data_IF_638768204011
#
_entry.id   IF_638768204011
#
_cell.length_a   1.000
_cell.length_b   1.000
_cell.length_c   1.000
_cell.angle_alpha   90.00
_cell.angle_beta   90.00
_cell.angle_gamma   90.00
#
_symmetry.space_group_name_H-M   'P 1'
#
loop_
_entity.id
_entity.type
_entity.pdbx_description
1 polymer ?
#
# COMPACT_ATOMS: atom_id res chain seq x y z
N UNK A 1 13.39 12.48 6.31
CA UNK A 1 14.56 11.09 6.46
C UNK A 1 14.08 10.34 7.40
N UNK A 2 13.86 10.38 8.89
CA UNK A 2 13.27 9.21 9.90
C UNK A 2 12.46 8.12 9.29
N UNK A 3 11.64 8.85 8.22
CA UNK A 3 10.27 8.43 7.77
C UNK A 3 10.73 7.44 6.76
N UNK A 4 11.79 7.56 5.81
CA UNK A 4 12.55 6.98 4.86
C UNK A 4 13.27 5.95 5.91
N UNK A 5 14.19 6.19 6.90
CA UNK A 5 14.85 4.91 7.53
C UNK A 5 14.01 4.23 8.36
N UNK A 6 12.81 4.12 8.82
CA UNK A 6 11.88 3.64 9.65
C UNK A 6 10.93 2.40 8.47
N UNK A 7 10.53 3.29 7.60
CA UNK A 7 9.44 2.88 6.56
C UNK A 7 10.63 1.47 5.71
N UNK A 8 12.15 2.05 5.64
CA UNK A 8 13.36 0.87 5.06
C UNK A 8 13.76 0.00 6.18
N UNK A 9 13.30 -0.03 7.27
CA UNK A 9 13.82 -0.95 8.28
C UNK A 9 12.83 -1.60 8.12
N UNK A 10 11.50 -1.78 8.16
CA UNK A 10 10.22 -2.22 8.13
C UNK A 10 9.79 -2.77 7.20
N UNK A 11 10.60 -2.85 5.60
CA UNK A 11 10.51 -3.18 4.49
C UNK A 11 11.44 -4.07 4.13
N UNK A 12 12.73 -3.90 4.41
CA UNK A 12 14.12 -4.41 4.00
C UNK A 12 13.78 -5.62 4.80
N UNK A 13 13.40 -5.69 6.52
CA UNK A 13 13.97 -7.04 7.36
C UNK A 13 13.18 -7.93 6.99
N UNK A 14 11.50 -7.44 6.62
CA UNK A 14 10.66 -8.85 6.41
C UNK A 14 11.09 -9.02 5.07
N UNK A 15 11.31 -8.51 3.86
CA UNK A 15 11.79 -8.75 2.97
C UNK A 15 12.93 -9.75 2.45
N UNK A 16 14.06 -9.68 3.43
CA UNK A 16 15.14 -9.93 3.15
C UNK A 16 15.27 -11.47 4.07
N UNK A 17 14.50 -11.68 4.91
CA UNK A 17 14.58 -12.62 6.54
C UNK A 17 13.13 -13.37 6.55
N UNK A 18 12.60 -13.23 5.32
CA UNK A 18 11.43 -14.30 5.11
C UNK A 18 11.16 -15.69 5.72
N UNK A 19 12.13 -16.27 5.79
CA UNK A 19 12.33 -17.80 6.14
C UNK A 19 12.47 -17.80 7.65
N UNK A 20 12.95 -16.99 8.19
CA UNK A 20 13.34 -16.53 9.72
C UNK A 20 11.82 -16.17 9.78
N UNK A 21 11.57 -15.05 9.40
CA UNK A 21 10.01 -14.56 10.46
C UNK A 21 8.60 -15.57 10.22
N UNK A 22 8.65 -16.45 9.03
CA UNK A 22 7.93 -17.09 8.64
C UNK A 22 7.91 -18.68 9.73
N UNK A 23 9.22 -18.73 10.82
CA UNK A 23 9.34 -19.53 11.71
C UNK A 23 9.17 -19.36 12.95
N UNK A 24 8.99 -17.78 12.79
CA UNK A 24 8.71 -17.06 14.20
C UNK A 24 7.36 -17.19 14.60
N UNK A 25 6.43 -17.41 13.23
CA UNK A 25 5.02 -17.22 13.04
C UNK A 25 4.70 -15.40 13.14
N UNK A 26 5.78 -14.79 12.80
CA UNK A 26 6.08 -13.39 12.55
C UNK A 26 4.74 -12.91 11.63
N UNK A 27 3.13 -12.04 12.09
CA UNK A 27 3.00 -12.07 10.54
C UNK A 27 3.34 -10.36 10.31
N UNK A 28 4.33 -10.39 9.09
CA UNK A 28 4.82 -9.67 8.29
C UNK A 28 3.95 -8.36 7.79
N UNK A 29 3.98 -7.58 8.30
CA UNK A 29 3.19 -6.47 7.59
C UNK A 29 2.91 -6.07 5.94
N UNK A 30 1.36 -5.88 5.26
CA UNK A 30 1.21 -6.11 3.96
C UNK A 30 0.70 -5.25 3.38
N UNK A 31 1.35 -4.25 4.03
CA UNK A 31 0.46 -2.72 4.08
C UNK A 31 0.96 -1.70 4.64
N UNK A 32 1.55 -0.32 3.97
CA UNK A 32 1.36 0.65 4.70
C UNK A 32 0.44 1.94 4.38
N UNK A 33 0.57 2.93 5.65
CA UNK A 33 -0.53 4.05 5.46
C UNK A 33 0.52 5.50 5.81
N UNK A 34 0.71 6.17 4.87
CA UNK A 34 1.30 7.53 4.65
C UNK A 34 0.59 8.55 4.90
N UNK A 35 0.06 8.86 6.16
CA UNK A 35 -0.78 10.25 6.26
C UNK A 35 -0.21 11.29 6.65
N UNK A 36 -0.66 12.67 6.45
CA UNK A 36 -0.05 13.87 7.22
C UNK A 36 -0.94 14.65 5.73
N UNK A 37 -0.31 16.65 6.17
CA UNK A 37 -0.79 17.98 5.31
C UNK A 37 -0.46 17.03 3.78
N UNK A 38 -1.48 17.97 3.06
CA UNK A 38 -1.26 17.95 1.21
C UNK A 38 -0.03 18.40 0.83
N UNK A 39 1.11 18.31 -0.03
CA UNK A 39 2.74 18.69 0.05
C UNK A 39 3.77 18.14 0.47
N UNK A 40 2.97 17.17 1.65
CA UNK A 40 4.26 16.89 2.42
C UNK A 40 5.45 15.32 1.58
N UNK A 41 5.09 14.91 0.11
CA UNK A 41 5.93 14.21 -0.56
C UNK A 41 5.91 12.95 -0.01
N UNK A 42 4.14 12.72 0.74
CA UNK A 42 3.53 11.14 0.53
C UNK A 42 4.17 9.90 -1.01
N UNK A 43 4.00 10.30 -1.86
CA UNK A 43 4.16 10.00 -3.42
C UNK A 43 5.41 10.15 -3.43
N UNK A 44 6.39 11.13 -3.21
CA UNK A 44 7.84 10.74 -3.53
C UNK A 44 8.78 9.95 -2.42
N UNK A 45 8.09 9.71 -1.26
CA UNK A 45 8.41 8.90 -0.35
C UNK A 45 8.41 7.18 -1.09
N UNK A 46 6.80 7.10 -1.45
CA UNK A 46 6.46 5.65 -1.69
C UNK A 46 7.86 5.54 -3.02
N UNK A 47 7.64 6.12 -3.93
CA UNK A 47 8.69 5.89 -4.91
C UNK A 47 10.22 5.68 -4.64
N UNK A 48 10.36 6.62 -3.77
CA UNK A 48 12.06 6.49 -3.12
C UNK A 48 12.21 5.32 -2.79
N UNK A 49 11.36 4.82 -1.33
CA UNK A 49 11.06 3.55 -1.17
C UNK A 49 11.41 2.62 -1.72
N UNK A 50 10.35 2.22 -3.02
CA UNK A 50 10.64 1.37 -3.72
C UNK A 50 12.02 1.30 -4.20
N UNK A 51 12.45 2.27 -5.11
CA UNK A 51 13.85 2.22 -5.67
C UNK A 51 14.72 1.41 -4.48
N UNK A 52 14.47 1.65 -3.30
CA UNK A 52 15.90 1.86 -2.38
C UNK A 52 15.61 0.25 -2.17
N UNK A 53 14.76 -0.07 -1.83
CA UNK A 53 14.15 -1.67 -1.76
C UNK A 53 14.49 -2.84 -2.98
N UNK A 54 14.03 -2.45 -4.29
CA UNK A 54 14.14 -2.87 -5.07
C UNK A 54 16.05 -2.89 -5.57
N UNK A 55 16.64 -1.85 -5.03
CA UNK A 55 18.19 -2.09 -5.11
C UNK A 55 18.54 -2.88 -4.61
N UNK A 56 18.37 -2.91 -3.07
CA UNK A 56 19.25 -3.69 -1.77
C UNK A 56 18.66 -5.14 -2.15
N UNK A 57 17.51 -5.70 -2.37
CA UNK A 57 16.80 -6.83 -2.80
C UNK A 57 17.72 -7.58 -4.19
N UNK A 58 18.16 -6.87 -5.30
CA UNK A 58 18.64 -7.07 -6.07
C UNK A 58 20.59 -7.33 -6.09
N UNK A 59 21.04 -6.61 -4.94
CA UNK A 59 22.64 -6.22 -4.36
C UNK A 59 22.22 -7.90 -3.66
N UNK A 60 21.11 -8.28 -2.89
CA UNK A 60 21.52 -9.63 -1.77
C UNK A 60 21.03 -10.96 -2.78
N UNK A 61 20.44 -11.21 -4.13
CA UNK A 61 19.92 -12.00 -4.65
C UNK A 61 20.95 -12.06 -5.44
N UNK A 62 21.89 -11.23 -5.97
CA UNK A 62 22.71 -11.22 -7.34
C UNK A 62 22.04 -11.00 -8.39
N UNK A 63 20.59 -10.80 -8.50
CA UNK A 63 19.96 -10.99 -9.64
C UNK A 63 19.27 -9.42 -9.77
N UNK A 64 19.38 -8.90 -10.84
CA UNK A 64 18.28 -8.26 -11.58
C UNK A 64 17.04 -8.19 -11.10
N UNK A 65 16.35 -7.64 -9.74
CA UNK A 65 15.01 -7.56 -9.72
C UNK A 65 14.18 -5.87 -10.00
N UNK A 66 13.17 -6.89 -10.71
CA UNK A 66 12.62 -5.44 -11.26
C UNK A 66 11.16 -5.17 -10.71
N UNK A 67 11.04 -3.73 -9.73
CA UNK A 67 9.87 -3.59 -9.10
C UNK A 67 8.98 -2.88 -9.97
N UNK A 68 7.79 -2.63 -10.02
CA UNK A 68 6.66 -2.48 -10.62
C UNK A 68 6.12 -1.44 -9.89
N UNK A 69 5.33 -0.16 -10.18
CA UNK A 69 4.57 0.81 -9.12
C UNK A 69 3.81 1.17 -9.96
N UNK A 70 2.35 1.11 -8.87
CA UNK A 70 0.88 0.86 -9.85
C UNK A 70 0.54 2.36 -8.79
N UNK A 71 0.44 3.27 -9.68
CA UNK A 71 -0.13 4.45 -8.95
C UNK A 71 -1.47 4.47 -9.82
N UNK A 72 -2.57 4.68 -8.49
CA UNK A 72 -4.07 4.80 -8.26
C UNK A 72 -4.46 6.13 -7.15
N UNK A 73 -4.81 7.41 -8.14
CA UNK A 73 -5.81 8.02 -7.06
C UNK A 73 -6.91 7.76 -7.03
N UNK A 74 -7.25 7.66 -5.63
CA UNK A 74 -8.82 6.78 -5.37
C UNK A 74 -9.88 7.81 -5.82
N UNK A 75 -9.63 9.32 -6.28
CA UNK A 75 -11.25 9.74 -6.81
C UNK A 75 -10.96 9.16 -8.19
N UNK A 76 -10.48 9.13 -9.00
CA UNK A 76 -10.15 8.32 -10.06
C UNK A 76 -11.18 7.02 -10.65
N UNK A 77 -10.71 6.01 -8.85
CA UNK A 77 -11.91 4.90 -9.12
C UNK A 77 -13.30 5.75 -8.79
N UNK A 78 -13.39 6.32 -7.71
CA UNK A 78 -15.07 6.73 -7.68
C UNK A 78 -16.19 7.31 -8.73
N UNK A 79 -14.99 8.07 -9.78
CA UNK A 79 -15.94 8.26 -10.79
C UNK A 79 -16.93 7.49 -11.77
N UNK A 80 -16.25 6.39 -11.47
CA UNK A 80 -17.09 5.21 -12.21
C UNK A 80 -18.27 4.56 -11.35
N UNK A 81 -19.47 3.81 -12.52
CA UNK A 81 -20.66 4.04 -12.41
C UNK A 81 -20.47 2.43 -11.53
N UNK A 82 -21.28 2.60 -10.63
CA UNK A 82 -21.76 1.28 -9.56
C UNK A 82 -21.30 0.26 -10.68
N UNK A 83 -20.39 -0.16 -9.62
CA UNK A 83 -20.10 -2.12 -9.84
C UNK A 83 -18.37 -1.52 -10.93
N UNK A 84 -18.24 -0.31 -11.44
CA UNK A 84 -16.38 -0.02 -11.78
C UNK A 84 -15.64 -0.09 -10.67
N UNK A 85 -15.95 0.35 -9.65
CA UNK A 85 -14.80 0.93 -8.51
C UNK A 85 -14.51 -0.86 -7.97
N UNK A 86 -15.64 -1.50 -8.29
CA UNK A 86 -14.90 -3.02 -7.66
C UNK A 86 -14.04 -3.56 -8.92
N UNK A 87 -14.65 -3.43 -10.10
CA UNK A 87 -13.78 -3.98 -11.10
C UNK A 87 -12.27 -3.37 -11.17
N UNK A 88 -12.13 -2.19 -11.06
CA UNK A 88 -10.89 -1.40 -11.08
C UNK A 88 -10.12 -2.03 -9.83
N UNK A 89 -10.72 -2.08 -8.73
CA UNK A 89 -9.46 -2.24 -7.55
C UNK A 89 -9.49 -4.38 -7.91
N UNK A 90 -10.41 -5.05 -8.44
CA UNK A 90 -9.67 -6.27 -9.14
C UNK A 90 -9.15 -6.31 -9.87
N UNK A 91 -9.00 -4.97 -11.07
CA UNK A 91 -7.50 -5.07 -11.77
C UNK A 91 -6.37 -4.72 -11.18
N UNK A 92 -6.32 -3.37 -10.25
CA UNK A 92 -5.45 -3.34 -9.70
C UNK A 92 -4.61 -4.29 -9.28
N UNK A 93 -5.29 -5.18 -8.32
CA UNK A 93 -4.61 -6.82 -7.88
C UNK A 93 -4.48 -7.52 -8.95
N UNK A 94 -4.94 -7.96 -9.71
CA UNK A 94 -4.68 -8.78 -10.68
C UNK A 94 -3.72 -8.40 -11.61
N UNK A 95 -3.25 -7.33 -11.82
CA UNK A 95 -2.24 -6.90 -12.64
C UNK A 95 -0.99 -6.99 -11.55
N UNK A 96 -1.15 -6.97 -10.04
CA UNK A 96 -0.25 -6.81 -9.41
C UNK A 96 0.25 -8.29 -9.63
N UNK A 97 -0.54 -9.73 -9.21
CA UNK A 97 -0.11 -10.80 -9.86
C UNK A 97 0.56 -11.15 -10.52
N UNK A 98 0.46 -10.42 -11.77
CA UNK A 98 0.57 -10.74 -12.85
C UNK A 98 1.83 -10.21 -13.11
N UNK A 99 2.63 -9.28 -11.97
CA UNK A 99 3.93 -8.48 -12.51
C UNK A 99 4.64 -9.54 -11.08
N UNK A 100 4.18 -10.21 -10.44
CA UNK A 100 4.69 -11.70 -9.56
C UNK A 100 4.73 -12.75 -10.44
N UNK A 101 3.82 -12.79 -11.12
CA UNK A 101 4.50 -14.18 -12.33
C UNK A 101 5.60 -14.23 -13.18
N UNK A 102 5.44 -12.80 -13.41
CA UNK A 102 6.70 -12.54 -14.13
C UNK A 102 7.92 -12.40 -13.39
N UNK A 103 7.93 -12.84 -12.08
CA UNK A 103 9.49 -12.67 -11.14
C UNK A 103 9.48 -11.09 -10.56
N UNK A 104 8.40 -10.12 -10.85
CA UNK A 104 8.56 -9.07 -10.74
C UNK A 104 8.19 -8.43 -9.18
N UNK A 105 8.47 -7.45 -8.32
CA UNK A 105 8.00 -6.65 -7.25
C UNK A 105 6.94 -5.95 -7.31
N UNK A 106 5.29 -5.92 -7.05
CA UNK A 106 4.36 -4.95 -7.56
C UNK A 106 4.58 -4.14 -6.26
N UNK A 107 4.23 -3.04 -6.81
CA UNK A 107 3.77 -1.79 -5.12
C UNK A 107 2.23 -0.72 -5.76
N UNK A 108 1.57 -1.24 -5.40
CA UNK A 108 0.40 -0.59 -5.31
C UNK A 108 0.60 0.54 -4.34
N UNK A 109 0.65 1.65 -5.20
CA UNK A 109 0.11 3.30 -4.11
C UNK A 109 -0.93 3.30 -4.91
N UNK A 110 -1.61 4.28 -3.66
CA UNK A 110 -3.70 4.23 -3.47
C UNK A 110 -3.37 5.62 -2.92
N UNK A 111 -3.66 7.06 -3.85
CA UNK A 111 -3.02 8.60 -3.31
C UNK A 111 -4.57 8.64 -2.92
N UNK A 112 -4.61 9.53 -2.18
CA UNK A 112 -6.29 9.83 -1.62
C UNK A 112 -7.00 8.94 -1.13
N UNK A 113 -6.88 7.89 -0.26
CA UNK A 113 -7.43 6.44 -0.16
C UNK A 113 -8.43 7.35 0.56
N UNK A 114 -8.72 8.08 1.32
CA UNK A 114 -10.25 7.98 2.01
C UNK A 114 -11.02 8.19 1.02
N UNK A 115 -11.02 8.63 -0.58
CA UNK A 115 -11.76 9.08 -1.02
C UNK A 115 -12.64 7.38 -1.86
N UNK A 116 -11.64 6.17 -1.22
CA UNK A 116 -12.56 4.69 -1.55
C UNK A 116 -12.51 4.39 -0.71
N UNK A 117 -11.77 4.46 0.22
CA UNK A 117 -11.42 3.30 1.73
C UNK A 117 -12.10 4.03 3.00
N UNK A 118 -13.08 5.37 2.76
CA UNK A 118 -13.16 5.88 3.67
C UNK A 118 -14.49 4.97 4.60
N UNK A 119 -14.90 5.64 5.95
CA UNK A 119 -15.53 5.26 6.59
C UNK A 119 -17.34 5.48 5.68
N UNK A 120 -18.51 4.77 6.25
CA UNK A 120 -19.45 5.35 5.92
C UNK A 120 -20.17 6.53 6.09
N UNK A 121 -19.56 7.34 7.24
CA UNK A 121 -20.38 8.51 7.32
C UNK A 121 -19.15 9.51 6.53
N UNK A 122 -18.18 9.55 6.06
CA UNK A 122 -17.62 9.91 4.86
C UNK A 122 -18.38 9.83 3.44
N UNK A 123 -19.43 9.33 3.59
CA UNK A 123 -20.27 9.50 2.33
C UNK A 123 -21.81 9.38 2.59
N UNK A 124 -22.29 10.60 3.23
CA UNK A 124 -23.65 10.62 3.14
C UNK A 124 -24.23 10.44 1.95
N UNK A 125 -24.70 9.06 1.96
CA UNK A 125 -25.63 8.67 0.26
C UNK A 125 -24.85 7.54 -0.81
N UNK A 126 -23.55 7.26 -0.47
CA UNK A 126 -23.38 6.06 -2.07
C UNK A 126 -23.30 4.85 -0.89
N UNK A 127 -23.39 3.84 -1.89
CA UNK A 127 -23.38 2.17 -1.44
C UNK A 127 -21.99 2.04 -1.34
N UNK A 128 -21.37 2.30 -2.10
CA UNK A 128 -19.64 2.53 -2.85
C UNK A 128 -18.71 1.62 -1.73
N UNK A 129 -18.93 1.90 -0.34
CA UNK A 129 -17.93 1.98 0.97
C UNK A 129 -18.98 0.43 1.39
N UNK A 130 -19.68 0.11 1.26
CA UNK A 130 -20.33 -1.06 1.53
C UNK A 130 -19.69 -2.29 0.80
N UNK A 131 -19.25 -1.83 -0.66
CA UNK A 131 -19.06 -2.87 -1.57
C UNK A 131 -17.58 -2.94 -1.76
N UNK A 132 -16.57 -1.84 -1.66
CA UNK A 132 -15.00 -1.33 -2.19
C UNK A 132 -14.60 -1.88 -0.90
N UNK A 133 -14.47 -1.67 0.47
CA UNK A 133 -13.96 -1.83 1.56
C UNK A 133 -13.61 -3.39 2.03
N UNK A 134 -14.66 -4.18 1.75
CA UNK A 134 -14.68 -5.03 2.04
C UNK A 134 -14.41 -5.87 0.80
N UNK A 135 -14.52 -5.60 -0.55
CA UNK A 135 -13.67 -5.95 -1.42
C UNK A 135 -12.02 -5.97 -1.51
N UNK A 136 -12.03 -4.74 -1.11
CA UNK A 136 -10.16 -4.56 -0.67
C UNK A 136 -9.63 -5.15 0.05
N UNK A 137 -10.28 -5.32 1.45
CA UNK A 137 -9.47 -6.26 2.38
C UNK A 137 -9.79 -7.82 1.97
N UNK A 138 -10.65 -8.14 1.12
CA UNK A 138 -10.53 -9.57 0.55
C UNK A 138 -9.40 -9.54 -0.02
N UNK A 139 -8.80 -8.63 -1.43
CA UNK A 139 -7.86 -8.68 -1.60
C UNK A 139 -6.37 -8.48 -0.82
N UNK A 140 -6.23 -7.81 0.01
CA UNK A 140 -5.52 -7.67 1.11
C UNK A 140 -5.00 -8.99 1.39
N UNK A 141 -6.57 -9.52 2.21
CA UNK A 141 -6.23 -11.00 3.18
C UNK A 141 -5.72 -12.05 1.65
N UNK A 142 -5.86 -11.88 0.63
CA UNK A 142 -5.47 -12.86 -0.27
C UNK A 142 -3.87 -12.94 -0.46
N UNK A 143 -2.95 -11.84 -0.27
CA UNK A 143 -1.44 -11.40 0.07
C UNK A 143 -1.05 -12.13 1.02
N UNK A 144 -0.18 -13.26 0.72
CA UNK A 144 0.39 -13.75 1.54
C UNK A 144 2.32 -13.12 1.94
N UNK A 145 2.60 -12.52 1.54
CA UNK A 145 4.24 -12.11 1.41
C UNK A 145 4.68 -10.54 0.82
N UNK A 146 5.19 -10.13 1.50
CA UNK A 146 5.54 -8.73 0.79
C UNK A 146 6.25 -8.96 -0.09
N UNK A 147 7.04 -9.93 -0.75
CA UNK A 147 7.58 -10.43 -1.85
C UNK A 147 6.02 -10.17 -3.01
N UNK A 148 5.26 -10.71 -2.72
CA UNK A 148 4.24 -11.08 -3.60
C UNK A 148 3.32 -9.50 -4.05
N UNK A 149 3.37 -8.62 -3.33
CA UNK A 149 2.72 -7.22 -3.36
C UNK A 149 2.94 -6.19 -1.85
N UNK A 150 3.12 -5.28 -2.27
CA UNK A 150 3.39 -3.95 -1.50
C UNK A 150 2.24 -3.27 -1.18
N UNK A 151 1.54 -2.83 -0.34
CA UNK A 151 0.28 -1.98 -0.49
C UNK A 151 1.10 -0.90 0.04
N UNK A 152 0.69 0.60 -0.55
CA UNK A 152 0.97 1.78 0.18
C UNK A 152 -0.49 2.58 -0.04
N UNK A 153 -0.90 3.03 0.93
CA UNK A 153 -1.95 4.21 1.21
C UNK A 153 -1.55 5.44 1.61
N UNK A 154 -2.03 6.57 0.67
CA UNK A 154 -1.46 7.86 1.31
C UNK A 154 -2.73 8.79 1.61
N UNK A 155 -3.20 9.68 2.74
CA UNK A 155 -4.21 9.90 2.91
C UNK A 155 -3.80 11.47 3.54
N UNK A 156 -4.60 12.39 3.38
CA UNK A 156 -4.71 13.55 4.02
C UNK A 156 -5.39 13.60 5.38
N UNK A 157 -6.71 12.57 5.44
CA UNK A 157 -7.37 12.03 6.56
C UNK A 157 -7.50 11.29 7.00
N UNK A 158 -6.25 11.13 7.86
CA UNK A 158 -6.14 9.22 8.68
C UNK A 158 -7.70 8.81 9.25
N UNK A 159 -8.37 9.98 9.83
CA UNK A 159 -9.22 10.15 10.73
C UNK A 159 -10.46 9.16 9.92
N UNK A 160 -10.52 9.69 8.70
CA UNK A 160 -11.41 9.13 7.44
C UNK A 160 -11.32 7.24 6.90
N UNK A 161 -10.19 7.23 7.13
CA UNK A 161 -10.07 5.53 6.72
C UNK A 161 -10.86 4.52 7.37
N UNK A 162 -11.34 3.13 6.57
CA UNK A 162 -11.96 2.68 7.21
C UNK A 162 -11.69 1.94 8.50
N UNK A 163 -11.61 1.67 9.48
CA UNK A 163 -11.22 1.01 10.62
C UNK A 163 -10.71 -0.54 10.15
N UNK A 164 -11.64 -0.98 9.13
CA UNK A 164 -11.67 -2.34 8.89
C UNK A 164 -9.94 -2.72 8.12
N UNK A 165 -9.83 -1.44 7.16
CA UNK A 165 -8.73 -1.45 6.53
C UNK A 165 -7.33 -0.98 7.31
N UNK A 166 -7.39 -0.74 8.47
CA UNK A 166 -6.20 -0.26 9.24
C UNK A 166 -5.80 -1.34 10.40
N UNK A 167 -6.06 -2.70 9.99
CA UNK A 167 -6.24 -3.94 11.11
C UNK A 167 -4.73 -4.53 10.98
N UNK A 168 -4.59 -5.16 11.78
CA UNK A 168 -3.50 -6.21 11.51
C UNK A 168 -3.46 -7.08 11.03
N UNK A 169 -2.67 -7.30 10.01
CA UNK A 169 -2.15 -8.32 8.66
C UNK A 169 -2.62 -7.30 7.51
N UNK A 170 -3.25 -6.42 7.43
CA UNK A 170 -3.37 -5.63 6.61
C UNK A 170 -2.92 -4.07 6.05
N UNK A 171 -3.24 -3.35 6.65
CA UNK A 171 -2.51 -1.77 6.58
C UNK A 171 -1.93 -1.85 8.13
N UNK A 172 -1.17 -1.88 8.59
CA UNK A 172 -0.79 -1.81 10.15
C UNK A 172 0.24 -1.10 10.04
N UNK A 173 0.80 -0.87 9.40
CA UNK A 173 2.07 0.45 9.25
C UNK A 173 1.94 1.44 9.26
N UNK A 174 1.88 2.68 9.94
CA UNK A 174 1.32 4.08 9.63
C UNK A 174 2.54 4.98 10.13
N UNK A 175 2.12 5.96 8.99
CA UNK A 175 3.37 6.39 9.29
C UNK A 175 3.25 8.09 9.09
N UNK A 176 3.76 8.82 9.58
CA UNK A 176 3.72 10.44 9.75
C UNK A 176 4.55 11.07 8.75
N UNK A 177 3.83 11.49 8.01
CA UNK A 177 4.70 12.21 6.80
C UNK A 177 4.72 13.78 7.37
N UNK A 178 5.70 14.68 7.50
CA UNK A 178 5.75 16.07 8.27
C UNK A 178 5.99 16.47 6.61
N UNK A 179 5.80 18.12 6.48
CA UNK A 179 6.29 19.22 5.47
C UNK A 179 7.97 18.97 5.50
N UNK A 180 9.03 19.08 5.02
CA UNK A 180 10.26 19.78 5.14
C UNK A 180 10.10 21.06 5.71
N UNK A 181 10.40 21.07 6.80
CA UNK A 181 10.83 22.53 7.39
C UNK A 181 11.69 23.19 6.98
N UNK A 182 11.55 24.03 5.72
CA UNK A 182 12.41 24.92 5.15
C UNK A 182 13.39 25.16 6.35
N UNK A 183 14.82 25.15 6.23
CA UNK A 183 15.78 25.70 6.95
C UNK A 183 15.75 26.79 6.50
#
# INVERSE_FOLDING_TARGET
EKVKEEVRKVLEYPLLHQEILSQMEYQVPKGFLFYGPPGCGKTLIGKAILTEVIRKLSEEEESELQGRFIYVKGPEILNMWLGESERKIREIFKKARDYKEKGQIPFIFIDEAESILGTRQAWRGSNISNTVVPMFCAEMDGIQSLRETVVILATNRPDLIDPAIIRPGRIDNHHRCRPATAR
#
